data_IF_493692163937
#
_entry.id   IF_493692163937
#
_cell.length_a   1.000
_cell.length_b   1.000
_cell.length_c   1.000
_cell.angle_alpha   90.00
_cell.angle_beta   90.00
_cell.angle_gamma   90.00
#
_symmetry.space_group_name_H-M   'P 1'
#
loop_
_entity.id
_entity.type
_entity.pdbx_description
1 polymer ?
#
# COMPACT_ATOMS: atom_id res chain seq x y z
N UNK A 1 -41.33 -10.18 -51.16
CA UNK A 1 -41.14 -9.73 -49.56
C UNK A 1 -41.29 -9.93 -48.46
N UNK A 2 -40.52 -11.84 -48.55
CA UNK A 2 -40.13 -12.52 -47.69
C UNK A 2 -38.80 -13.00 -47.19
N UNK A 3 -37.89 -12.38 -47.59
CA UNK A 3 -36.92 -12.52 -47.72
C UNK A 3 -35.77 -11.64 -47.58
N UNK A 4 -36.34 -10.41 -46.92
CA UNK A 4 -35.33 -9.15 -46.54
C UNK A 4 -35.67 -9.04 -45.00
N UNK A 5 -36.58 -9.81 -44.24
CA UNK A 5 -36.63 -9.80 -42.62
C UNK A 5 -36.02 -10.60 -41.74
N UNK A 6 -35.23 -11.38 -42.42
CA UNK A 6 -34.15 -12.69 -42.03
C UNK A 6 -33.21 -12.05 -41.66
N UNK A 7 -32.59 -10.47 -42.18
CA UNK A 7 -31.13 -10.07 -42.68
C UNK A 7 -30.58 -9.02 -41.35
N UNK A 8 -31.88 -8.85 -40.09
CA UNK A 8 -31.88 -7.42 -39.54
C UNK A 8 -31.83 -7.80 -38.14
N UNK A 9 -31.91 -8.90 -37.81
CA UNK A 9 -31.41 -10.09 -36.60
C UNK A 9 -29.84 -10.18 -35.87
N UNK A 10 -29.09 -10.59 -37.06
CA UNK A 10 -28.04 -10.81 -36.41
C UNK A 10 -26.85 -9.86 -35.79
N UNK A 11 -26.86 -8.32 -35.92
CA UNK A 11 -26.06 -7.60 -35.63
C UNK A 11 -25.80 -7.37 -34.29
N UNK A 12 -27.01 -7.85 -33.36
CA UNK A 12 -27.39 -7.55 -31.98
C UNK A 12 -26.84 -8.08 -31.08
N UNK A 13 -25.31 -8.56 -31.02
CA UNK A 13 -25.10 -9.63 -29.94
C UNK A 13 -23.36 -9.40 -29.69
N UNK A 14 -22.80 -8.04 -29.92
CA UNK A 14 -21.29 -7.85 -29.76
C UNK A 14 -21.09 -6.65 -28.52
N UNK A 15 -22.10 -6.64 -27.87
CA UNK A 15 -21.76 -6.19 -26.42
C UNK A 15 -20.44 -6.54 -25.21
N UNK A 16 -19.12 -6.48 -26.17
CA UNK A 16 -18.60 -7.06 -25.07
C UNK A 16 -18.51 -6.22 -23.67
N UNK A 17 -18.94 -6.38 -22.72
CA UNK A 17 -18.46 -5.90 -21.82
C UNK A 17 -16.99 -5.86 -21.61
N UNK A 18 -16.22 -4.67 -21.86
CA UNK A 18 -15.20 -4.31 -21.15
C UNK A 18 -14.98 -4.38 -19.50
N UNK A 19 -15.05 -5.40 -18.84
CA UNK A 19 -14.79 -5.18 -17.36
C UNK A 19 -13.58 -4.43 -16.95
N UNK A 20 -13.70 -3.24 -16.27
CA UNK A 20 -12.84 -2.49 -16.08
C UNK A 20 -11.64 -3.41 -15.36
N UNK A 21 -10.76 -3.51 -15.96
CA UNK A 21 -9.25 -4.51 -15.24
C UNK A 21 -9.06 -3.40 -13.96
N UNK A 22 -9.39 -4.03 -12.70
CA UNK A 22 -8.30 -2.95 -11.74
C UNK A 22 -7.31 -2.55 -11.96
N UNK A 23 -6.39 -1.02 -12.08
CA UNK A 23 -5.20 -1.21 -11.96
C UNK A 23 -4.35 -1.86 -11.56
N UNK A 24 -3.83 -2.88 -12.45
CA UNK A 24 -2.83 -3.99 -12.21
C UNK A 24 -1.39 -3.82 -11.76
N UNK A 25 -1.01 -2.52 -10.81
CA UNK A 25 0.51 -2.08 -10.57
C UNK A 25 0.08 -2.16 -9.33
N UNK A 26 -0.76 -2.58 -8.19
CA UNK A 26 -0.64 -2.32 -6.98
C UNK A 26 -1.31 -4.18 -6.14
N UNK A 27 -1.17 -4.58 -7.11
CA UNK A 27 -1.68 -6.26 -6.52
C UNK A 27 -0.67 -6.78 -6.57
N UNK A 28 0.80 -6.11 -7.26
CA UNK A 28 1.62 -7.68 -7.32
C UNK A 28 2.38 -7.85 -6.02
N UNK A 29 3.15 -8.80 -5.69
CA UNK A 29 3.87 -8.95 -4.42
C UNK A 29 5.22 -8.46 -4.37
N UNK A 30 5.04 -7.65 -3.10
CA UNK A 30 6.26 -6.81 -2.78
C UNK A 30 7.70 -7.30 -3.00
N UNK A 31 8.21 -5.98 -3.59
CA UNK A 31 9.90 -6.78 -3.98
C UNK A 31 10.87 -6.00 -2.80
N UNK A 32 11.89 -6.58 -2.67
CA UNK A 32 12.98 -5.63 -1.75
C UNK A 32 12.05 -4.97 -0.40
N UNK A 33 11.53 -6.24 0.15
CA UNK A 33 10.99 -6.05 2.10
C UNK A 33 12.07 -6.66 2.77
N UNK A 34 12.73 -5.91 3.73
CA UNK A 34 13.98 -6.38 4.12
C UNK A 34 13.63 -5.91 5.51
N UNK A 35 12.76 -5.67 6.12
CA UNK A 35 12.44 -5.33 7.76
C UNK A 35 11.03 -5.51 7.67
N UNK A 36 9.92 -5.40 6.93
CA UNK A 36 9.05 -5.40 7.13
C UNK A 36 8.91 -7.01 6.37
N UNK A 37 7.74 -8.06 7.32
CA UNK A 37 8.09 -9.52 6.49
C UNK A 37 7.32 -9.42 5.06
N UNK A 38 8.07 -10.12 4.63
CA UNK A 38 7.81 -10.65 2.91
C UNK A 38 6.33 -11.55 2.67
N UNK A 39 5.95 -12.15 3.73
CA UNK A 39 4.60 -12.76 3.26
C UNK A 39 3.61 -11.31 3.35
N UNK A 40 3.80 -10.40 3.82
CA UNK A 40 2.94 -8.75 4.44
C UNK A 40 1.90 -9.35 2.95
N UNK A 41 0.63 -9.09 3.58
CA UNK A 41 -0.73 -8.81 2.67
C UNK A 41 -0.31 -7.50 1.97
N UNK A 42 -0.24 -7.27 0.43
CA UNK A 42 0.06 -6.32 -0.24
C UNK A 42 -0.74 -4.81 0.10
N UNK A 43 -2.10 -5.13 0.26
CA UNK A 43 -3.25 -3.96 1.60
C UNK A 43 -2.09 -3.73 2.72
N UNK A 44 -1.96 -5.05 3.79
CA UNK A 44 -1.51 -4.10 4.67
C UNK A 44 -0.25 -3.18 4.89
N UNK A 45 0.35 -3.65 4.04
CA UNK A 45 1.98 -3.17 3.14
C UNK A 45 1.53 -1.35 2.62
N UNK A 46 0.51 -1.27 2.30
CA UNK A 46 0.40 -0.17 1.44
C UNK A 46 -0.54 0.96 3.17
N UNK A 47 -1.38 0.27 3.71
CA UNK A 47 -1.62 0.71 5.08
C UNK A 47 -0.75 1.03 6.15
N UNK A 48 0.54 0.29 5.96
CA UNK A 48 1.73 0.76 6.64
C UNK A 48 2.10 1.92 6.11
N UNK A 49 2.43 1.91 4.75
CA UNK A 49 3.01 2.85 3.93
C UNK A 49 2.14 4.59 3.99
N UNK A 50 0.97 4.40 4.04
CA UNK A 50 -0.21 5.82 4.00
C UNK A 50 0.36 5.58 5.67
N UNK A 51 0.45 4.97 6.63
CA UNK A 51 0.63 5.78 8.06
C UNK A 51 1.95 6.47 7.93
N UNK A 52 2.96 6.13 7.84
CA UNK A 52 4.06 7.01 7.76
C UNK A 52 4.12 7.63 6.93
N UNK A 53 3.68 8.16 5.40
CA UNK A 53 3.20 9.54 5.16
C UNK A 53 2.57 10.57 5.82
N UNK A 54 1.42 10.00 6.40
CA UNK A 54 0.38 10.56 7.67
C UNK A 54 1.65 11.32 8.60
N UNK A 55 2.29 10.36 9.17
CA UNK A 55 3.21 10.60 10.22
C UNK A 55 3.92 11.55 10.30
N UNK A 56 5.10 11.07 9.14
CA UNK A 56 6.02 11.82 8.63
C UNK A 56 6.09 13.22 8.15
N UNK A 57 4.22 13.71 7.24
CA UNK A 57 3.96 14.79 6.83
C UNK A 57 4.64 14.98 5.28
N UNK A 58 5.06 13.37 4.69
CA UNK A 58 5.81 13.42 3.80
C UNK A 58 4.99 12.71 2.36
N UNK A 59 5.46 13.04 1.17
CA UNK A 59 5.08 12.35 0.38
C UNK A 59 5.64 10.66 -0.04
N UNK A 60 5.25 9.75 -1.05
CA UNK A 60 5.87 8.71 -1.37
C UNK A 60 6.87 8.74 -2.46
N UNK A 61 7.26 9.76 -3.05
CA UNK A 61 8.36 10.28 -3.59
C UNK A 61 9.63 10.45 -2.58
N UNK A 62 9.30 10.79 -1.59
CA UNK A 62 10.27 10.99 -0.25
C UNK A 62 11.05 10.40 0.00
N UNK A 63 10.47 8.71 -0.51
CA UNK A 63 11.49 7.55 0.10
C UNK A 63 11.50 7.00 -1.26
N UNK A 64 10.69 6.90 -2.21
CA UNK A 64 10.71 5.89 -3.36
C UNK A 64 10.48 7.09 -4.62
N UNK A 65 11.13 5.66 -5.28
CA UNK A 65 11.63 6.66 -7.37
C UNK A 65 10.61 7.02 -7.80
N UNK A 66 10.22 8.04 -7.95
CA UNK A 66 8.83 8.24 -8.67
C UNK A 66 8.82 10.27 -9.46
N UNK A 67 7.47 10.37 -9.68
CA UNK A 67 7.11 11.71 -10.12
C UNK A 67 5.95 12.01 -9.22
N UNK A 68 5.81 13.20 -8.45
CA UNK A 68 3.83 13.57 -7.83
C UNK A 68 3.58 13.80 -9.11
N UNK A 69 2.03 13.31 -8.74
CA UNK A 69 0.90 13.58 -9.85
C UNK A 69 1.18 12.31 -10.77
N UNK A 70 2.01 11.81 -10.74
CA UNK A 70 1.97 10.76 -11.43
C UNK A 70 1.86 9.13 -10.97
N UNK A 71 0.79 8.30 -11.81
CA UNK A 71 0.21 6.88 -11.30
C UNK A 71 0.85 6.53 -10.47
N UNK A 72 0.56 6.03 -9.25
CA UNK A 72 1.83 5.07 -8.37
C UNK A 72 2.13 3.98 -8.92
N UNK A 73 1.25 3.13 -10.25
CA UNK A 73 2.00 2.15 -11.10
C UNK A 73 3.41 2.39 -11.50
N UNK A 74 3.70 3.54 -11.79
CA UNK A 74 4.93 3.93 -12.28
C UNK A 74 6.36 4.19 -11.57
N UNK A 75 5.79 4.05 -9.84
CA UNK A 75 6.63 3.97 -9.16
C UNK A 75 7.50 2.75 -8.80
N UNK A 76 8.99 3.17 -8.93
CA UNK A 76 10.07 2.04 -8.44
C UNK A 76 9.69 1.95 -7.00
N UNK A 77 8.92 1.22 -6.56
CA UNK A 77 8.82 0.90 -4.77
C UNK A 77 10.00 0.16 -4.20
N UNK A 78 10.82 -0.66 -5.58
CA UNK A 78 11.66 -1.73 -5.14
C UNK A 78 13.00 -0.92 -4.89
N UNK A 79 13.66 0.40 -5.91
CA UNK A 79 14.79 0.57 -5.58
C UNK A 79 14.74 1.27 -4.45
N UNK A 80 16.56 1.22 -4.17
CA UNK A 80 17.02 1.54 -2.89
C UNK A 80 17.90 2.78 -3.02
N UNK A 81 17.72 3.64 -4.46
CA UNK A 81 18.38 5.14 -4.79
C UNK A 81 18.15 5.95 -3.90
N UNK A 82 17.38 6.12 -2.98
CA UNK A 82 17.11 7.14 -2.34
C UNK A 82 17.11 6.69 -0.47
N UNK A 83 18.35 7.93 -0.32
CA UNK A 83 18.60 7.35 1.17
C UNK A 83 17.59 7.73 2.27
N UNK A 84 16.64 8.08 1.90
CA UNK A 84 15.32 8.22 3.08
C UNK A 84 14.90 7.15 3.08
N UNK A 85 14.74 6.01 2.03
CA UNK A 85 14.50 4.36 2.41
C UNK A 85 15.25 3.73 3.15
N UNK A 86 16.55 4.16 2.73
CA UNK A 86 17.25 2.93 3.77
C UNK A 86 17.84 3.90 5.16
N UNK A 87 17.53 5.11 5.07
CA UNK A 87 16.86 5.77 6.95
C UNK A 87 15.98 4.90 7.53
N UNK A 88 14.61 4.83 6.93
CA UNK A 88 13.49 4.48 7.13
C UNK A 88 13.66 3.19 7.74
N UNK A 89 13.90 2.55 7.28
CA UNK A 89 14.64 0.78 7.52
C UNK A 89 15.28 1.09 8.81
N UNK A 90 16.41 1.71 9.22
CA UNK A 90 16.65 1.56 10.20
C UNK A 90 16.21 2.39 11.16
N UNK A 91 15.35 3.09 11.19
CA UNK A 91 14.44 3.63 12.19
C UNK A 91 13.22 2.69 12.51
N UNK A 92 12.90 1.66 11.36
CA UNK A 92 12.06 0.22 11.40
C UNK A 92 12.95 -0.49 12.73
N UNK A 93 13.95 -0.58 12.57
CA UNK A 93 14.92 -1.76 13.44
C UNK A 93 14.84 -1.02 14.92
N UNK A 94 15.22 -0.05 14.64
CA UNK A 94 15.31 0.62 16.27
C UNK A 94 14.07 0.80 17.00
N UNK A 95 12.56 1.20 16.25
CA UNK A 95 11.55 0.88 16.68
C UNK A 95 11.03 -0.48 17.25
N UNK A 96 11.50 -1.09 16.56
CA UNK A 96 11.10 -2.74 16.59
C UNK A 96 12.44 -3.21 18.30
N UNK A 97 13.38 -2.84 18.17
CA UNK A 97 14.13 -2.73 19.15
C UNK A 97 13.70 -2.42 20.74
N UNK A 98 13.16 -1.14 20.72
CA UNK A 98 12.72 -0.22 21.59
C UNK A 98 11.60 -1.12 22.20
N UNK A 99 10.69 -1.52 21.43
CA UNK A 99 8.94 -2.11 21.69
C UNK A 99 9.24 -3.39 22.34
N UNK A 100 10.53 -4.33 21.65
CA UNK A 100 11.09 -5.63 22.18
C UNK A 100 11.87 -5.77 23.13
N UNK A 101 12.93 -4.96 23.08
CA UNK A 101 13.91 -4.96 24.31
C UNK A 101 14.03 -4.24 25.53
N UNK A 102 13.33 -2.91 25.20
CA UNK A 102 13.55 -1.63 25.97
C UNK A 102 11.93 -1.95 26.54
N UNK A 103 11.03 -1.30 26.68
CA UNK A 103 9.95 -1.32 26.96
C UNK A 103 9.24 -2.76 27.76
N UNK A 104 9.14 -3.37 27.60
CA UNK A 104 9.15 -4.73 28.22
C UNK A 104 9.83 -4.12 29.60
N UNK A 105 11.07 -3.84 29.56
CA UNK A 105 11.77 -3.76 31.00
C UNK A 105 11.48 -2.27 32.00
N UNK A 106 11.00 -1.77 31.22
CA UNK A 106 9.93 -0.69 31.63
C UNK A 106 8.86 -0.83 32.82
N UNK A 107 8.98 -0.44 34.34
CA UNK A 107 8.14 -0.86 35.33
C UNK A 107 6.76 0.37 34.86
N UNK A 108 5.57 -0.81 34.53
CA UNK A 108 4.27 -0.19 34.53
C UNK A 108 3.89 0.66 35.33
N UNK A 109 3.56 1.90 35.31
CA UNK A 109 2.96 2.77 36.06
C UNK A 109 1.38 2.27 36.02
N UNK A 110 0.90 1.56 36.92
CA UNK A 110 -0.69 1.47 36.97
C UNK A 110 -1.01 3.01 37.10
N UNK A 111 -1.54 3.52 35.88
CA UNK A 111 -2.24 4.74 35.93
C UNK A 111 -3.54 4.19 37.05
N UNK A 112 -4.06 5.18 37.22
CA UNK A 112 -5.95 4.82 38.18
C UNK A 112 -6.70 4.73 36.87
N UNK A 113 -7.12 3.79 36.25
CA UNK A 113 -8.23 4.18 35.56
C UNK A 113 -9.42 5.23 35.67
N UNK A 114 -9.21 6.70 35.21
CA UNK A 114 -10.00 7.56 35.59
C UNK A 114 -11.24 6.85 34.65
N UNK A 115 -12.01 6.34 35.36
CA UNK A 115 -13.70 6.21 35.05
C UNK A 115 -14.33 7.15 34.87
N UNK A 116 -14.16 7.42 33.44
CA UNK A 116 -15.05 8.54 32.73
C UNK A 116 -16.80 8.27 33.03
N UNK A 117 -16.97 8.68 33.81
CA UNK A 117 -18.41 8.41 33.72
C UNK A 117 -19.40 9.51 32.89
N UNK A 118 -20.03 8.57 32.52
CA UNK A 118 -20.99 9.77 31.09
C UNK A 118 -22.17 10.18 32.12
#
# INVERSE_FOLDING_TARGET
>A
MRRLVLTALALCALATATAAQPPQGMDQPPKNLKVLPMDMPVRALRDTMASFTRALGVRCTYCHVGKEGEPLTTYDFASDEKTEKLKAREMLRMVAAINGEHLPKVPQRRTPRSRCRA
#
